data_IF_848592763179
#
_entry.id   IF_848592763179
#
_cell.length_a   1.000
_cell.length_b   1.000
_cell.length_c   1.000
_cell.angle_alpha   90.00
_cell.angle_beta   90.00
_cell.angle_gamma   90.00
#
_symmetry.space_group_name_H-M   'P 1'
#
loop_
_entity.id
_entity.type
_entity.pdbx_description
1 polymer ?
#
# COMPACT_ATOMS: atom_id res chain seq x y z
N UNK A 1 15.88 -21.19 7.01
CA UNK A 1 16.28 -20.09 5.70
C UNK A 1 15.74 -18.97 5.59
N UNK A 2 15.87 -18.24 6.14
CA UNK A 2 15.11 -16.77 6.34
C UNK A 2 13.90 -16.39 4.32
N UNK A 3 13.03 -16.73 4.17
CA UNK A 3 12.53 -16.23 2.84
C UNK A 3 12.77 -14.68 2.77
N UNK A 4 13.16 -14.23 1.55
CA UNK A 4 13.63 -12.83 1.07
C UNK A 4 12.25 -11.99 0.43
N UNK A 5 10.52 -12.93 0.43
CA UNK A 5 9.92 -12.76 -0.30
C UNK A 5 8.98 -11.39 0.60
N UNK A 6 9.20 -10.94 0.95
CA UNK A 6 8.22 -10.31 2.48
C UNK A 6 8.01 -8.81 2.43
N UNK A 7 8.76 -8.20 1.59
CA UNK A 7 8.89 -6.97 1.18
C UNK A 7 7.96 -6.53 0.42
N UNK A 8 7.52 -7.24 -0.51
CA UNK A 8 6.85 -6.49 -1.46
C UNK A 8 5.30 -6.14 -1.47
N UNK A 9 4.60 -6.47 -0.42
CA UNK A 9 3.76 -6.35 -0.24
C UNK A 9 2.70 -5.25 0.58
N UNK A 10 3.49 -4.94 1.22
CA UNK A 10 3.90 -3.58 2.10
C UNK A 10 4.02 -2.29 1.09
N UNK A 11 4.62 -2.45 0.32
CA UNK A 11 4.85 -0.98 -0.91
C UNK A 11 3.59 -0.97 -1.90
N UNK A 12 3.14 -1.99 -2.16
CA UNK A 12 2.12 -1.84 -3.09
C UNK A 12 0.96 -1.29 -2.17
N UNK A 13 0.23 -1.01 -1.32
CA UNK A 13 -0.61 -1.22 -0.18
C UNK A 13 -0.33 0.17 0.38
N UNK A 14 1.01 0.43 0.88
CA UNK A 14 1.13 2.11 1.06
C UNK A 14 1.29 3.12 0.05
N UNK A 15 1.02 2.61 -1.53
CA UNK A 15 1.16 3.54 -2.39
C UNK A 15 -0.56 3.16 -3.04
N UNK A 16 -1.13 2.44 -2.48
CA UNK A 16 -2.81 2.51 -2.68
C UNK A 16 -3.71 2.47 -2.02
N UNK A 17 -3.22 3.95 -0.72
CA UNK A 17 -4.18 3.91 0.44
C UNK A 17 -4.86 5.12 0.08
N UNK A 18 -4.99 5.63 -0.93
CA UNK A 18 -5.31 7.07 -1.33
C UNK A 18 -6.36 7.46 -1.62
N UNK A 19 -7.76 7.36 -1.38
CA UNK A 19 -8.81 7.31 -2.50
C UNK A 19 -10.30 8.53 -1.55
N UNK A 20 -10.27 9.81 -2.19
CA UNK A 20 -11.57 10.16 -2.22
C UNK A 20 -12.07 9.80 -3.61
N UNK A 21 -13.04 9.08 -3.60
CA UNK A 21 -13.92 8.25 -4.77
C UNK A 21 -14.55 9.52 -5.33
N UNK A 22 -13.71 10.51 -6.09
CA UNK A 22 -14.89 11.71 -7.12
C UNK A 22 -14.64 10.46 -8.14
N UNK A 23 -16.29 9.86 -8.15
CA UNK A 23 -16.72 9.31 -9.42
C UNK A 23 -17.27 10.55 -10.46
N UNK A 24 -16.03 11.01 -10.65
CA UNK A 24 -15.57 12.21 -11.15
C UNK A 24 -15.03 12.40 -12.48
N UNK A 25 -15.44 12.38 -14.18
CA UNK A 25 -15.24 12.17 -15.21
C UNK A 25 -13.54 11.93 -15.34
N UNK A 26 -13.31 11.73 -16.24
CA UNK A 26 -12.02 11.76 -17.30
C UNK A 26 -10.99 12.72 -17.36
N UNK A 27 -9.89 12.96 -16.39
CA UNK A 27 -9.12 13.63 -16.71
C UNK A 27 -8.20 13.01 -17.91
N UNK A 28 -7.88 13.80 -19.06
CA UNK A 28 -7.20 13.40 -20.20
C UNK A 28 -5.71 14.49 -19.24
N UNK A 29 -4.69 13.28 -19.19
CA UNK A 29 -3.16 13.81 -18.87
C UNK A 29 -3.11 14.39 -20.21
N UNK A 30 -2.72 15.75 -20.58
CA UNK A 30 -2.04 15.88 -21.75
C UNK A 30 -0.50 16.09 -21.34
N UNK A 31 0.45 15.30 -22.05
CA UNK A 31 1.44 15.56 -21.56
C UNK A 31 2.28 14.45 -20.59
N UNK A 32 1.76 13.36 -20.37
CA UNK A 32 1.71 11.68 -19.93
C UNK A 32 3.22 11.37 -19.73
N UNK A 33 4.14 10.92 -18.58
CA UNK A 33 5.56 10.32 -18.69
C UNK A 33 4.58 9.29 -17.90
N UNK A 34 4.80 8.42 -18.86
CA UNK A 34 4.74 6.66 -18.14
C UNK A 34 6.11 6.29 -17.61
N UNK A 35 5.74 5.56 -16.73
CA UNK A 35 7.27 4.89 -15.72
C UNK A 35 6.47 3.38 -15.66
N UNK A 36 7.12 2.48 -16.53
CA UNK A 36 6.49 1.11 -16.22
C UNK A 36 7.23 0.77 -14.82
N UNK A 37 6.42 -0.03 -14.20
CA UNK A 37 6.63 -0.49 -12.65
C UNK A 37 6.66 -1.78 -12.80
N UNK A 38 7.32 -3.19 -13.19
CA UNK A 38 7.24 -4.21 -13.44
C UNK A 38 9.22 -4.75 -13.57
N UNK A 39 8.67 -6.04 -14.67
CA UNK A 39 10.02 -6.66 -14.65
C UNK A 39 11.06 -6.10 -15.60
N UNK A 40 10.47 -5.09 -16.56
CA UNK A 40 11.23 -4.40 -17.65
C UNK A 40 11.75 -3.54 -17.25
N UNK A 41 11.42 -2.65 -16.12
CA UNK A 41 11.97 -1.41 -15.46
C UNK A 41 13.43 -1.76 -14.52
N UNK A 42 14.12 -1.13 -15.64
CA UNK A 42 16.30 -1.23 -15.07
C UNK A 42 16.27 -1.15 -13.76
N UNK A 43 15.68 -0.01 -13.19
CA UNK A 43 15.84 1.10 -12.24
C UNK A 43 14.58 0.84 -11.08
N UNK A 44 14.15 -0.01 -10.67
CA UNK A 44 13.28 -0.29 -10.08
C UNK A 44 12.79 0.88 -9.05
N UNK A 45 13.72 0.39 -7.38
CA UNK A 45 13.96 1.60 -6.25
C UNK A 45 13.55 2.62 -7.27
N UNK A 46 14.28 3.65 -8.54
CA UNK A 46 14.06 5.25 -8.20
C UNK A 46 13.05 5.17 -8.61
N UNK A 47 12.39 4.72 -9.78
CA UNK A 47 10.92 4.80 -10.57
C UNK A 47 10.10 4.69 -9.29
N UNK A 48 10.15 3.88 -8.04
CA UNK A 48 9.07 4.29 -6.68
C UNK A 48 9.75 5.32 -6.16
N UNK A 49 10.59 6.06 -6.08
CA UNK A 49 11.33 6.64 -5.25
C UNK A 49 10.78 8.40 -6.01
N UNK A 50 10.90 7.85 -7.21
CA UNK A 50 10.46 9.29 -8.06
C UNK A 50 8.69 9.75 -7.78
N UNK A 51 8.18 8.45 -7.78
CA UNK A 51 6.45 8.23 -7.57
C UNK A 51 6.27 9.06 -6.54
N UNK A 52 6.97 8.31 -5.28
CA UNK A 52 6.61 8.75 -3.65
C UNK A 52 6.71 10.30 -3.45
N UNK A 53 7.83 10.96 -4.27
CA UNK A 53 8.49 12.03 -4.06
C UNK A 53 7.62 13.04 -5.10
N UNK A 54 6.81 12.77 -6.21
CA UNK A 54 6.09 13.78 -6.59
C UNK A 54 4.71 13.43 -6.26
N UNK A 55 4.23 12.29 -5.42
CA UNK A 55 2.89 12.25 -4.60
C UNK A 55 2.92 13.21 -3.59
N UNK A 56 4.51 13.45 -3.07
CA UNK A 56 4.56 14.62 -1.64
C UNK A 56 4.79 16.23 -2.78
N UNK A 57 4.59 16.29 -4.01
CA UNK A 57 4.60 17.69 -4.47
C UNK A 57 3.54 18.23 -5.27
N UNK A 58 2.78 17.24 -6.28
CA UNK A 58 1.95 17.18 -6.87
C UNK A 58 0.59 16.07 -6.44
N UNK A 59 -0.26 16.84 -6.83
CA UNK A 59 -1.72 16.08 -5.93
C UNK A 59 -2.58 15.12 -6.64
N UNK A 60 -1.58 14.39 -8.06
CA UNK A 60 -2.35 13.34 -8.85
C UNK A 60 -0.94 12.53 -9.47
N UNK A 61 -0.59 11.31 -8.99
CA UNK A 61 -0.25 10.02 -10.20
C UNK A 61 -0.73 9.08 -9.55
N UNK A 62 -1.34 9.00 -10.92
CA UNK A 62 -1.99 7.34 -11.53
C UNK A 62 -1.42 6.49 -11.75
N UNK A 63 -2.03 5.20 -11.01
CA UNK A 63 -1.59 3.39 -11.55
C UNK A 63 -2.51 3.45 -12.99
N UNK A 64 -1.90 2.84 -13.63
CA UNK A 64 -3.07 1.73 -14.95
C UNK A 64 -3.23 0.63 -14.29
N UNK A 65 -4.78 0.68 -14.11
CA UNK A 65 -5.87 -1.04 -13.94
C UNK A 65 -5.64 -1.98 -14.80
N UNK A 66 -5.13 -1.94 -16.08
CA UNK A 66 -5.10 -2.93 -16.87
C UNK A 66 -3.66 -2.48 -17.88
N UNK A 67 -2.99 -3.15 -18.54
CA UNK A 67 -2.12 -3.33 -19.88
C UNK A 67 -3.00 -1.95 -20.66
N UNK A 68 -1.88 -1.39 -20.89
CA UNK A 68 -2.37 -0.33 -22.32
C UNK A 68 -1.64 0.25 -23.33
N UNK A 69 -2.07 0.28 -24.50
CA UNK A 69 -0.99 0.94 -25.23
C UNK A 69 -1.28 2.32 -26.07
N UNK A 70 -0.60 3.12 -25.72
CA UNK A 70 -0.60 4.56 -25.73
C UNK A 70 -0.83 4.94 -26.58
N UNK A 71 -1.87 5.92 -26.98
CA UNK A 71 -2.27 6.67 -28.28
C UNK A 71 -0.90 7.27 -28.56
N UNK A 72 0.06 7.32 -28.94
CA UNK A 72 1.64 8.16 -29.02
C UNK A 72 2.18 7.98 -30.65
N UNK A 73 2.34 8.40 -31.52
CA UNK A 73 2.78 8.08 -32.93
C UNK A 73 4.19 7.38 -32.94
N UNK A 74 5.20 7.39 -31.70
CA UNK A 74 6.07 6.69 -31.27
C UNK A 74 6.25 5.29 -30.83
N UNK A 75 5.04 5.37 -29.84
CA UNK A 75 4.82 4.32 -28.66
C UNK A 75 3.79 3.93 -29.11
N UNK A 76 3.09 3.81 -30.22
CA UNK A 76 1.50 2.96 -30.31
C UNK A 76 1.55 1.83 -30.85
N UNK A 77 2.79 0.60 -30.93
CA UNK A 77 2.86 -0.54 -30.71
C UNK A 77 2.79 -1.38 -29.26
N UNK A 78 3.74 -0.13 -28.53
CA UNK A 78 4.32 -0.66 -27.25
C UNK A 78 3.08 -0.80 -26.30
N UNK A 79 3.25 -1.75 -25.39
CA UNK A 79 2.24 -1.98 -24.15
C UNK A 79 2.45 -2.18 -23.20
N UNK A 80 1.97 -1.31 -22.09
CA UNK A 80 2.38 -1.13 -20.58
C UNK A 80 1.54 -1.80 -20.05
N UNK A 81 2.41 -2.35 -18.93
CA UNK A 81 1.26 -3.35 -18.05
C UNK A 81 0.41 -2.81 -16.67
N UNK A 82 -0.35 -3.38 -16.32
CA UNK A 82 -1.31 -3.04 -15.68
C UNK A 82 -0.08 -2.42 -13.98
N UNK A 83 -0.02 -1.85 -13.36
CA UNK A 83 0.62 -1.05 -12.42
C UNK A 83 1.47 0.11 -13.07
N UNK A 84 1.55 0.39 -14.28
CA UNK A 84 2.35 1.18 -15.02
C UNK A 84 1.85 3.12 -13.83
N UNK A 85 3.07 3.67 -13.91
CA UNK A 85 2.57 5.29 -13.27
C UNK A 85 2.48 5.86 -14.66
N UNK A 86 1.09 6.77 -14.26
CA UNK A 86 1.03 8.19 -15.32
C UNK A 86 0.80 8.92 -14.59
N UNK A 87 1.73 10.06 -14.96
CA UNK A 87 1.85 11.33 -14.30
C UNK A 87 1.76 12.29 -15.31
N UNK A 88 0.24 13.18 -15.23
CA UNK A 88 0.22 14.20 -16.20
C UNK A 88 1.26 15.70 -16.20
N UNK A 89 2.11 15.77 -15.46
CA UNK A 89 2.48 17.12 -14.92
C UNK A 89 4.33 16.50 -15.31
N UNK A 90 4.40 15.08 -15.38
CA UNK A 90 6.06 14.47 -15.97
C UNK A 90 6.19 14.31 -14.77
N UNK A 91 7.44 13.22 -14.39
CA UNK A 91 7.79 12.29 -13.57
C UNK A 91 9.69 12.68 -13.71
N UNK A 92 10.02 13.87 -12.64
CA UNK A 92 11.56 13.83 -12.63
C UNK A 92 12.59 13.46 -11.79
N UNK A 93 14.00 12.99 -11.94
CA UNK A 93 14.54 11.99 -12.04
C UNK A 93 14.92 11.39 -13.04
N UNK A 94 16.50 10.96 -13.18
CA UNK A 94 17.44 10.36 -13.88
C UNK A 94 17.41 8.80 -13.05
N UNK A 95 18.06 8.03 -13.97
CA UNK A 95 18.15 6.55 -13.95
C UNK A 95 17.25 5.30 -13.42
N UNK A 96 16.15 5.79 -14.21
CA UNK A 96 14.99 4.76 -14.19
C UNK A 96 14.13 4.90 -15.75
N UNK A 97 13.90 3.65 -16.33
CA UNK A 97 12.82 3.99 -17.50
C UNK A 97 11.71 4.95 -17.48
N UNK A 98 11.81 5.42 -18.60
CA UNK A 98 10.34 6.76 -18.13
C UNK A 98 10.15 6.89 -19.98
N UNK A 99 9.27 7.21 -20.37
CA UNK A 99 8.78 7.54 -21.83
C UNK A 99 7.84 8.78 -21.80
N UNK A 100 8.21 9.71 -22.34
CA UNK A 100 7.39 10.83 -22.06
C UNK A 100 6.27 10.52 -23.49
N UNK A 101 5.35 10.84 -23.16
CA UNK A 101 4.01 10.44 -24.51
C UNK A 101 3.31 12.01 -25.06
N UNK A 102 3.52 11.80 -26.46
CA UNK A 102 2.93 12.97 -27.35
C UNK A 102 1.35 12.98 -26.97
N UNK A 103 1.00 12.06 -27.12
CA UNK A 103 -0.55 11.69 -27.00
C UNK A 103 -0.88 11.00 -25.34
N UNK A 104 -2.47 11.07 -25.35
CA UNK A 104 -3.01 10.86 -24.52
C UNK A 104 -3.09 9.23 -23.89
N UNK A 105 -3.22 9.46 -22.71
CA UNK A 105 -3.13 7.73 -22.18
C UNK A 105 -4.69 7.56 -21.53
N UNK A 106 -5.46 6.72 -22.18
CA UNK A 106 -6.76 6.43 -21.97
C UNK A 106 -6.83 4.85 -21.32
N UNK A 107 -6.23 4.99 -20.19
CA UNK A 107 -6.50 3.84 -18.75
C UNK A 107 -7.03 4.59 -17.66
N UNK A 108 -7.97 3.41 -17.06
CA UNK A 108 -8.88 3.41 -15.82
C UNK A 108 -7.35 3.61 -14.81
N UNK A 109 -7.51 4.48 -13.90
CA UNK A 109 -7.28 4.28 -12.77
C UNK A 109 -7.02 3.35 -11.82
N UNK A 110 -6.59 2.36 -11.34
CA UNK A 110 -6.71 1.96 -10.64
C UNK A 110 -6.80 2.36 -9.34
N UNK A 111 -6.17 3.38 -9.12
CA UNK A 111 -5.77 4.23 -7.35
C UNK A 111 -5.14 5.38 -7.87
N UNK A 112 -5.69 6.53 -7.08
CA UNK A 112 -4.46 7.77 -7.58
C UNK A 112 -4.04 7.83 -6.10
N UNK A 113 -2.57 8.54 -6.07
CA UNK A 113 -2.46 8.48 -4.58
C UNK A 113 -2.23 10.12 -4.89
N UNK A 114 -3.00 10.64 -4.44
CA UNK A 114 -2.89 12.14 -3.97
C UNK A 114 -2.44 12.19 -2.94
N UNK A 115 -0.61 12.63 -2.43
CA UNK A 115 0.58 12.23 -1.81
C UNK A 115 0.88 13.42 -1.60
N UNK A 116 0.23 14.98 -1.56
CA UNK A 116 0.16 15.94 -1.08
C UNK A 116 -0.30 16.23 0.43
N UNK A 117 0.69 15.92 0.98
CA UNK A 117 0.18 16.08 2.68
C UNK A 117 0.49 15.07 3.38
N UNK A 118 0.05 13.80 2.51
CA UNK A 118 0.12 12.33 3.30
C UNK A 118 1.17 11.98 4.05
N UNK A 119 0.32 12.18 5.36
CA UNK A 119 1.45 11.33 6.21
C UNK A 119 0.60 9.45 6.61
N UNK A 120 1.66 8.83 7.24
CA UNK A 120 1.37 7.53 7.48
C UNK A 120 1.19 7.19 8.58
N UNK A 121 0.37 6.56 9.90
CA UNK A 121 0.62 6.38 10.61
C UNK A 121 0.81 4.41 10.75
N UNK A 122 2.21 4.02 11.77
CA UNK A 122 2.15 2.98 11.54
C UNK A 122 2.22 2.79 13.44
N UNK A 123 1.36 1.79 13.75
CA UNK A 123 1.17 1.01 14.70
C UNK A 123 2.48 0.27 15.30
N UNK A 124 3.40 0.57 16.58
CA UNK A 124 3.96 0.28 16.94
C UNK A 124 3.41 -0.30 18.62
N UNK A 125 3.46 -1.47 18.85
CA UNK A 125 2.73 -1.97 19.89
C UNK A 125 3.82 -1.90 21.21
N UNK A 126 3.35 -1.28 22.66
CA UNK A 126 4.26 -1.04 23.76
C UNK A 126 4.38 -2.37 24.49
N UNK A 127 4.05 -3.61 23.77
CA UNK A 127 4.14 -4.74 24.46
C UNK A 127 5.21 -5.70 23.99
N UNK A 128 6.30 -6.09 24.66
CA UNK A 128 7.40 -6.80 24.25
C UNK A 128 7.27 -8.08 25.11
N UNK A 129 7.84 -8.96 24.39
CA UNK A 129 8.24 -10.19 24.64
C UNK A 129 10.10 -10.89 25.14
N UNK A 130 10.30 -11.50 26.28
CA UNK A 130 11.82 -12.10 26.70
C UNK A 130 12.74 -12.48 25.62
N UNK A 131 12.16 -13.00 24.87
CA UNK A 131 13.01 -13.55 24.10
C UNK A 131 13.19 -13.16 22.50
N UNK A 132 12.19 -12.23 22.08
CA UNK A 132 12.62 -11.33 20.95
C UNK A 132 12.13 -9.92 20.80
N UNK A 133 11.91 -9.41 22.08
CA UNK A 133 11.78 -7.83 22.50
C UNK A 133 10.36 -7.15 21.74
N UNK A 134 9.93 -6.58 20.95
CA UNK A 134 9.09 -6.38 20.74
C UNK A 134 7.59 -6.96 20.02
N UNK A 135 6.41 -7.20 20.30
CA UNK A 135 6.03 -8.36 19.41
C UNK A 135 5.06 -7.54 18.31
N UNK A 136 5.28 -6.17 18.43
CA UNK A 136 4.84 -6.00 16.70
C UNK A 136 6.04 -6.24 15.66
N UNK A 137 6.47 -7.23 15.56
CA UNK A 137 8.23 -7.12 14.99
C UNK A 137 8.27 -6.66 12.86
N UNK A 138 6.98 -6.61 12.44
CA UNK A 138 7.22 -6.23 11.15
C UNK A 138 7.22 -4.70 11.30
N UNK A 139 7.57 -4.03 12.14
CA UNK A 139 8.04 -2.42 12.04
C UNK A 139 9.25 -2.31 11.28
N UNK A 140 9.90 -3.31 11.68
CA UNK A 140 11.42 -3.14 10.90
C UNK A 140 10.89 -2.99 9.77
N UNK A 141 10.58 -4.29 9.05
CA UNK A 141 10.20 -4.29 7.46
C UNK A 141 9.20 -2.53 6.94
N UNK A 142 8.64 -2.22 7.60
CA UNK A 142 7.55 -0.90 7.22
C UNK A 142 8.70 0.01 7.51
N UNK A 143 9.50 0.05 8.43
CA UNK A 143 10.67 1.39 7.90
C UNK A 143 11.61 1.22 6.69
N UNK A 144 11.88 0.31 6.26
CA UNK A 144 13.57 -0.18 5.98
C UNK A 144 12.32 0.02 4.37
N UNK A 145 10.89 -0.38 4.39
CA UNK A 145 10.36 0.34 3.16
C UNK A 145 10.33 1.71 2.70
N UNK A 146 9.58 2.22 4.20
CA UNK A 146 9.58 3.77 4.33
C UNK A 146 10.80 4.95 3.88
N UNK A 147 11.33 4.28 5.21
CA UNK A 147 13.52 5.11 5.10
C UNK A 147 14.37 4.69 4.23
N UNK A 148 14.16 3.33 3.71
CA UNK A 148 15.35 2.57 3.38
C UNK A 148 14.92 2.71 1.78
N UNK A 149 13.87 2.22 1.22
CA UNK A 149 13.39 1.74 -0.53
C UNK A 149 13.23 3.40 -1.06
N UNK A 150 12.14 4.07 -0.17
CA UNK A 150 11.54 5.27 -0.53
C UNK A 150 12.25 6.53 -0.18
N UNK A 151 13.28 5.93 1.02
CA UNK A 151 14.41 7.31 0.97
C UNK A 151 13.63 8.30 2.05
N UNK A 152 12.84 7.93 2.72
CA UNK A 152 12.26 8.77 4.17
C UNK A 152 10.92 10.04 2.48
N UNK A 153 10.89 9.97 1.22
CA UNK A 153 10.00 10.23 0.60
C UNK A 153 8.19 10.57 0.93
N UNK A 154 7.76 9.59 2.30
CA UNK A 154 6.74 9.11 2.32
C UNK A 154 7.02 9.82 4.14
N UNK A 155 5.84 11.00 4.23
CA UNK A 155 5.97 10.72 5.81
C UNK A 155 5.38 10.06 6.67
N UNK A 156 5.61 9.66 7.94
CA UNK A 156 5.13 8.79 8.78
C UNK A 156 5.71 8.79 9.99
N UNK A 157 4.63 8.64 10.91
CA UNK A 157 4.81 8.65 12.44
C UNK A 157 4.55 7.26 13.03
N UNK A 158 5.61 6.66 13.95
CA UNK A 158 5.23 6.07 14.56
C UNK A 158 3.60 5.99 16.11
N UNK A 159 3.01 5.30 16.11
CA UNK A 159 1.92 5.57 17.11
C UNK A 159 2.24 4.23 18.10
N UNK A 160 2.49 4.36 19.44
CA UNK A 160 1.72 3.38 20.06
C UNK A 160 0.64 3.45 20.44
N UNK A 161 -0.39 2.68 21.40
CA UNK A 161 -1.51 2.15 22.05
C UNK A 161 -2.03 3.48 22.48
N UNK A 162 -1.16 4.32 23.48
CA UNK A 162 -1.61 5.36 24.00
C UNK A 162 -1.59 6.93 23.18
N UNK A 163 -0.52 6.96 22.16
CA UNK A 163 -0.87 7.63 21.28
C UNK A 163 -1.63 7.57 19.81
N UNK A 164 -2.19 6.22 19.64
CA UNK A 164 -3.30 5.97 18.76
C UNK A 164 -4.59 6.17 19.17
N UNK A 165 -5.17 6.64 20.64
CA UNK A 165 -6.36 6.66 21.58
C UNK A 165 -5.89 8.11 21.45
N UNK A 166 -5.27 9.29 21.04
CA UNK A 166 -5.26 10.76 21.43
C UNK A 166 -5.25 11.56 20.31
N UNK A 167 -4.46 11.03 19.17
CA UNK A 167 -3.43 11.50 18.26
C UNK A 167 -4.61 12.00 16.94
N UNK A 168 -4.73 13.19 16.06
CA UNK A 168 -5.87 13.46 15.22
C UNK A 168 -5.43 12.60 13.83
N UNK A 169 -5.77 12.05 13.78
CA UNK A 169 -6.09 10.84 12.99
C UNK A 169 -6.46 11.27 11.50
N UNK A 170 -7.03 12.42 11.42
CA UNK A 170 -7.74 12.95 10.46
C UNK A 170 -6.22 13.58 9.51
N UNK A 171 -5.21 13.78 9.86
CA UNK A 171 -4.01 13.91 9.13
C UNK A 171 -3.11 12.93 8.44
N UNK A 172 -3.57 11.47 8.80
CA UNK A 172 -3.26 10.65 8.12
C UNK A 172 -4.31 9.99 6.53
N UNK A 173 -3.54 9.87 5.91
CA UNK A 173 -4.35 8.59 4.93
C UNK A 173 -4.54 7.59 5.24
N UNK A 174 -3.65 6.54 6.03
CA UNK A 174 -3.39 5.53 6.14
C UNK A 174 -2.71 5.57 7.73
N UNK A 175 -3.44 4.23 7.97
CA UNK A 175 -2.59 3.75 9.49
C UNK A 175 -2.75 2.21 9.04
N UNK A 176 -1.30 2.00 9.44
CA UNK A 176 -0.41 0.55 9.44
C UNK A 176 -0.32 -0.43 10.85
N UNK A 177 -1.63 -1.42 10.70
CA UNK A 177 -0.81 -2.53 11.94
C UNK A 177 -0.43 -3.55 11.25
N UNK A 178 0.72 -3.70 12.01
CA UNK A 178 2.41 -4.73 11.83
C UNK A 178 1.51 -6.07 12.08
N UNK A 179 2.18 -7.21 11.46
CA UNK A 179 1.71 -8.56 12.15
C UNK A 179 2.70 -8.58 13.91
N UNK A 180 1.66 -9.53 14.61
CA UNK A 180 1.84 -9.84 16.00
C UNK A 180 2.34 -11.04 16.09
N UNK A 181 3.40 -11.36 16.43
CA UNK A 181 3.30 -12.47 17.31
C UNK A 181 3.06 -13.14 17.68
N UNK A 182 2.79 -14.13 17.20
CA UNK A 182 1.84 -15.70 17.50
C UNK A 182 1.81 -15.95 18.86
N UNK A 183 0.67 -15.88 19.76
CA UNK A 183 0.51 -16.17 21.25
C UNK A 183 0.43 -14.31 21.99
N UNK A 184 0.72 -13.62 21.31
CA UNK A 184 0.62 -12.34 21.81
C UNK A 184 -0.17 -11.25 21.43
N UNK A 185 -1.38 -11.65 20.64
CA UNK A 185 -2.27 -11.39 19.88
C UNK A 185 -2.86 -10.64 21.38
N UNK A 186 -3.35 -11.37 22.13
CA UNK A 186 -4.35 -10.60 23.46
C UNK A 186 -3.67 -9.42 24.36
N UNK A 187 -2.50 -9.53 23.96
CA UNK A 187 -2.04 -8.73 25.12
C UNK A 187 -1.86 -7.48 24.14
N UNK A 188 -1.64 -7.57 23.13
CA UNK A 188 -1.69 -6.65 22.23
C UNK A 188 -2.91 -5.72 22.29
N UNK A 189 -3.92 -6.09 21.98
CA UNK A 189 -5.24 -6.34 22.54
C UNK A 189 -5.75 -5.59 23.63
N UNK A 190 -4.98 -6.08 24.32
CA UNK A 190 -5.41 -5.71 25.93
C UNK A 190 -4.22 -3.85 26.19
N UNK A 191 -3.46 -4.00 25.77
CA UNK A 191 -2.86 -2.59 25.74
C UNK A 191 -3.74 -1.47 24.73
N UNK A 192 -4.44 -1.68 23.87
CA UNK A 192 -5.18 -0.85 23.02
C UNK A 192 -6.36 -0.80 24.02
N UNK A 193 -6.48 0.78 24.54
CA UNK A 193 -7.82 0.89 25.06
C UNK A 193 -8.99 1.26 24.24
N UNK A 194 -10.15 1.58 25.01
CA UNK A 194 -11.43 1.55 24.30
C UNK A 194 -11.24 2.63 23.88
N UNK A 195 -10.21 4.27 23.86
CA UNK A 195 -10.16 4.70 23.13
C UNK A 195 -9.12 5.05 22.05
N UNK A 196 -8.40 4.60 21.73
CA UNK A 196 -7.72 3.65 20.62
C UNK A 196 -8.63 3.20 19.91
N UNK A 197 -9.70 2.25 19.94
CA UNK A 197 -9.93 1.42 19.26
C UNK A 197 -11.41 2.19 18.84
N UNK A 198 -11.87 3.20 19.33
CA UNK A 198 -12.82 3.94 18.93
C UNK A 198 -11.97 5.18 17.65
N UNK A 199 -11.27 5.43 18.52
CA UNK A 199 -10.31 6.99 17.49
C UNK A 199 -10.47 6.13 15.90
N UNK A 200 -9.48 4.46 15.74
CA UNK A 200 -9.32 3.63 15.10
C UNK A 200 -10.64 4.04 13.90
N UNK A 201 -11.28 3.72 14.96
CA UNK A 201 -12.91 3.28 13.78
C UNK A 201 -13.48 4.54 13.27
N UNK A 202 -13.11 5.62 13.95
CA UNK A 202 -13.75 6.49 13.77
C UNK A 202 -13.00 7.10 12.42
N UNK A 203 -11.55 7.13 12.43
CA UNK A 203 -10.98 7.18 11.45
C UNK A 203 -11.46 6.54 9.80
N UNK A 204 -11.09 5.26 10.12
CA UNK A 204 -11.67 4.73 8.85
C UNK A 204 -13.29 4.41 8.02
N UNK A 205 -14.04 4.73 9.62
CA UNK A 205 -15.56 5.56 8.98
C UNK A 205 -15.73 6.68 8.51
N UNK A 206 -14.48 7.75 8.98
CA UNK A 206 -14.52 9.16 8.04
C UNK A 206 -13.79 8.76 6.53
N UNK A 207 -13.84 7.64 6.13
CA UNK A 207 -12.82 7.81 5.08
C UNK A 207 -11.63 7.16 5.08
N UNK A 208 -10.96 7.33 6.08
CA UNK A 208 -9.70 6.98 6.30
C UNK A 208 -9.08 5.24 5.64
N UNK A 209 -7.74 5.07 5.90
CA UNK A 209 -7.79 3.34 4.87
C UNK A 209 -6.92 3.11 6.06
N UNK A 210 -7.20 1.78 6.67
CA UNK A 210 -6.83 0.58 7.77
C UNK A 210 -6.31 0.00 6.99
N UNK A 211 -4.70 -0.63 7.05
CA UNK A 211 -3.64 -1.83 6.86
C UNK A 211 -3.73 -2.70 7.80
N UNK A 212 -4.17 -3.88 7.91
CA UNK A 212 -3.68 -4.91 8.58
C UNK A 212 -2.75 -6.00 8.34
N UNK A 213 -1.69 -5.93 8.96
CA UNK A 213 -0.44 -7.51 8.39
C UNK A 213 -1.10 -8.78 9.13
N UNK A 214 -1.53 -9.59 8.11
CA UNK A 214 -1.21 -11.11 8.69
C UNK A 214 -2.73 -10.97 9.63
N UNK A 215 -2.30 -11.29 11.21
CA UNK A 215 -3.00 -11.91 12.31
C UNK A 215 -3.32 -9.91 12.96
N UNK A 216 -2.28 -9.04 12.62
CA UNK A 216 -2.69 -7.13 13.08
C UNK A 216 -4.09 -7.32 12.76
N UNK A 217 -4.98 -8.46 11.85
CA UNK A 217 -6.26 -7.74 11.25
C UNK A 217 -7.53 -8.14 12.78
N UNK A 218 -6.84 -9.12 13.25
CA UNK A 218 -7.47 -8.55 15.34
C UNK A 218 -7.90 -7.58 15.50
N UNK A 219 -7.34 -6.30 14.85
CA UNK A 219 -7.22 -4.96 15.93
C UNK A 219 -8.42 -4.65 14.82
N UNK A 220 -8.57 -4.68 13.10
CA UNK A 220 -9.79 -4.59 12.68
C UNK A 220 -10.88 -4.77 13.36
N UNK A 221 -11.05 -5.88 13.92
CA UNK A 221 -12.58 -6.59 14.56
C UNK A 221 -12.23 -5.81 16.08
N UNK A 222 -11.92 -6.28 16.82
CA UNK A 222 -11.61 -5.43 18.13
C UNK A 222 -12.34 -3.95 17.82
N UNK A 223 -11.64 -3.32 16.90
CA UNK A 223 -12.14 -1.47 16.37
C UNK A 223 -13.42 -1.70 15.77
N UNK A 224 -14.00 -3.01 15.82
CA UNK A 224 -15.57 -3.18 15.25
C UNK A 224 -15.88 -2.82 13.83
N UNK A 225 -14.39 -2.32 12.78
CA UNK A 225 -14.66 -2.18 11.53
C UNK A 225 -14.77 -3.60 10.64
N UNK A 226 -15.26 -4.76 11.33
CA UNK A 226 -15.23 -5.95 10.09
C UNK A 226 -16.46 -6.88 11.87
N UNK A 227 -17.12 -7.72 11.35
CA UNK A 227 -17.65 -8.63 12.08
C UNK A 227 -17.44 -9.28 13.26
N UNK A 228 -17.43 -9.70 14.25
CA UNK A 228 -16.52 -10.28 15.02
C UNK A 228 -16.52 -11.82 14.61
N UNK A 229 -15.46 -12.98 14.88
CA UNK A 229 -14.92 -13.69 14.42
C UNK A 229 -14.77 -14.07 13.08
N UNK A 230 -14.84 -13.13 12.33
CA UNK A 230 -13.99 -12.54 11.04
C UNK A 230 -12.85 -13.09 11.17
N UNK A 231 -12.21 -12.89 11.86
CA UNK A 231 -10.55 -13.12 12.40
C UNK A 231 -10.69 -14.52 12.80
N UNK A 232 -10.01 -15.39 12.19
CA UNK A 232 -9.82 -17.20 12.98
C UNK A 232 -8.08 -17.16 12.75
N UNK A 233 -7.58 -16.91 13.75
CA UNK A 233 -6.17 -17.02 13.68
C UNK A 233 -6.02 -18.83 14.13
N UNK A 234 -6.84 -19.77 14.70
CA UNK A 234 -6.93 -21.17 14.76
C UNK A 234 -6.65 -21.72 13.33
N UNK A 235 -7.79 -21.49 12.73
CA UNK A 235 -7.78 -22.06 10.63
C UNK A 235 -8.07 -21.02 10.27
N UNK A 236 -6.39 -20.18 9.51
CA UNK A 236 -6.61 -19.60 8.90
C UNK A 236 -6.89 -19.88 6.98
N UNK A 237 -7.51 -19.05 6.94
CA UNK A 237 -8.45 -19.53 5.20
C UNK A 237 -7.86 -20.21 4.49
N UNK A 238 -7.94 -21.55 4.66
CA UNK A 238 -7.08 -22.34 3.38
C UNK A 238 -8.09 -22.05 1.96
N UNK A 239 -7.39 -21.25 1.24
CA UNK A 239 -8.07 -21.01 -0.24
C UNK A 239 -7.92 -21.42 -1.05
N UNK A 240 -9.00 -22.65 -1.50
CA UNK A 240 -8.88 -23.82 -2.56
C UNK A 240 -8.62 -22.88 -4.03
N UNK A 241 -7.69 -23.56 -5.00
CA UNK A 241 -7.72 -22.78 -6.10
C UNK A 241 -9.27 -22.97 -6.97
N UNK A 242 -10.02 -21.53 -6.89
CA UNK A 242 -11.13 -21.21 -7.70
C UNK A 242 -11.92 -20.65 -6.66
N UNK A 243 -11.72 -20.52 -5.62
CA UNK A 243 -12.58 -20.19 -4.60
C UNK A 243 -13.65 -18.45 -5.10
N UNK A 244 -15.06 -18.99 -4.88
CA UNK A 244 -15.54 -17.56 -5.74
C UNK A 244 -15.83 -16.40 -4.85
N UNK A 245 -15.57 -16.59 -4.07
CA UNK A 245 -15.01 -15.43 -2.42
C UNK A 245 -13.67 -15.03 -2.44
N UNK A 246 -13.24 -15.53 -3.34
CA UNK A 246 -11.63 -15.21 -3.30
C UNK A 246 -11.58 -14.05 -4.28
N UNK A 247 -11.95 -12.77 -3.75
CA UNK A 247 -11.91 -11.28 -4.22
C UNK A 247 -10.39 -10.46 -4.80
N UNK A 248 -9.72 -11.75 -4.01
CA UNK A 248 -7.99 -11.01 -4.96
C UNK A 248 -6.92 -12.35 -4.12
N UNK A 249 -6.87 -13.73 -5.30
CA UNK A 249 -5.47 -13.72 -4.94
C UNK A 249 -4.14 -12.89 -5.39
N UNK A 250 -4.08 -12.53 -4.24
CA UNK A 250 -2.16 -12.20 -4.45
C UNK A 250 -1.56 -13.06 -5.38
N UNK A 251 -1.28 -13.27 -6.32
CA UNK A 251 -0.37 -13.88 -6.50
C UNK A 251 1.70 -13.23 -6.59
N UNK A 252 2.60 -13.78 -5.85
CA UNK A 252 3.59 -13.28 -5.83
C UNK A 252 4.39 -13.68 -7.58
N UNK A 253 3.85 -12.46 -7.92
CA UNK A 253 4.68 -12.84 -9.91
C UNK A 253 6.22 -13.53 -9.89
N UNK A 254 7.13 -12.27 -8.85
CA UNK A 254 8.41 -12.71 -8.98
C UNK A 254 9.13 -12.77 -7.50
N UNK A 255 8.82 -13.59 -6.95
CA UNK A 255 9.41 -13.87 -5.60
C UNK A 255 11.06 -13.40 -4.93
N UNK A 256 12.05 -12.87 -6.26
CA UNK A 256 12.93 -12.49 -6.10
C UNK A 256 12.67 -10.43 -5.90
N UNK A 257 12.05 -10.34 -7.02
CA UNK A 257 11.68 -8.88 -6.49
C UNK A 257 10.82 -8.22 -5.60
N UNK A 258 11.78 -7.33 -5.18
CA UNK A 258 11.56 -6.65 -3.69
C UNK A 258 9.96 -6.36 -3.24
N UNK A 259 9.30 -5.95 -4.94
CA UNK A 259 7.97 -5.36 -4.99
C UNK A 259 7.45 -6.24 -5.97
N UNK A 260 7.21 -7.13 -5.70
CA UNK A 260 6.12 -8.42 -6.36
C UNK A 260 4.76 -7.48 -5.93
N UNK A 261 4.18 -7.09 -7.27
CA UNK A 261 2.70 -6.70 -6.91
C UNK A 261 1.63 -7.79 -7.39
N UNK A 262 0.27 -8.07 -6.81
CA UNK A 262 -0.49 -8.80 -7.35
C UNK A 262 -1.44 -8.35 -8.26
N UNK A 263 -1.60 -8.89 -8.88
CA UNK A 263 -3.15 -8.75 -9.91
C UNK A 263 -4.08 -9.35 -8.98
N UNK A 264 -5.32 -8.97 -9.16
CA UNK A 264 -6.66 -9.92 -9.14
C UNK A 264 -6.52 -10.67 -10.21
N UNK A 265 -6.76 -12.00 -9.35
CA UNK A 265 -6.14 -13.32 -11.10
C UNK A 265 -7.79 -13.44 -11.25
N UNK A 266 -8.03 -13.47 -12.19
CA UNK A 266 -9.85 -13.81 -12.81
C UNK A 266 -9.63 -14.68 -13.69
N UNK A 267 -7.87 -16.11 -13.57
CA UNK A 267 -7.78 -17.23 -14.40
C UNK A 267 -7.16 -18.06 -13.43
N UNK A 268 -7.74 -19.25 -13.72
CA UNK A 268 -7.46 -20.32 -12.92
C UNK A 268 -6.50 -21.16 -13.75
#
# INVERSE_FOLDING_TARGET
>A
MRSTARTPLLLALLLAAVTVVSLGLFTQARASTVVPLGVAQTELRNAYRAAASLSSEYGRLHWAQASFVPDDPIYNSETYPAGTLVAPDGISGDNYDKYILSGDVNSRPALAINGVGTRIAVLRSTVSDPTFGNVAWEIADVREVLEGYLDGELRYDILDEAALATADLSQYALVIAPSVRLGNEQDVLNALDPAALDNLAAFVRNGGFFYAQSNGAIIAEAAGLIAPGTVDLANPLQLAPGEPFNTGKLAVLDPNSPLTFSWLDDTL
#
